data_IF_350441427253
#
_entry.id   IF_350441427253
#
_cell.length_a   1.000
_cell.length_b   1.000
_cell.length_c   1.000
_cell.angle_alpha   90.00
_cell.angle_beta   90.00
_cell.angle_gamma   90.00
#
_symmetry.space_group_name_H-M   'P 1'
#
loop_
_entity.id
_entity.type
_entity.pdbx_description
1 polymer ?
#
# COMPACT_ATOMS: atom_id res chain seq x y z
N UNK A 1 13.94 -2.92 11.10
CA UNK A 1 12.67 -2.93 10.08
C UNK A 1 12.17 -1.50 9.76
N UNK A 2 11.88 -0.57 8.98
CA UNK A 2 11.44 0.52 8.65
C UNK A 2 10.37 0.48 8.13
N UNK A 3 9.35 0.92 8.68
CA UNK A 3 7.57 0.92 8.99
C UNK A 3 7.45 2.60 8.44
N UNK A 4 6.77 2.27 7.06
CA UNK A 4 5.72 3.17 6.96
C UNK A 4 5.08 3.41 7.87
N UNK A 5 4.96 4.35 8.28
CA UNK A 5 3.73 4.95 9.28
C UNK A 5 3.35 6.14 8.77
N UNK A 6 1.84 5.43 8.48
CA UNK A 6 0.98 6.74 7.30
C UNK A 6 2.09 6.41 5.67
N UNK A 7 1.09 6.09 4.60
CA UNK A 7 2.28 6.37 3.62
C UNK A 7 2.54 7.65 2.85
N UNK A 8 2.29 8.46 4.09
CA UNK A 8 3.25 10.07 3.54
C UNK A 8 4.02 10.26 4.31
N UNK A 9 4.53 9.70 5.78
CA UNK A 9 5.38 10.34 6.44
C UNK A 9 6.67 9.61 7.51
N UNK A 10 6.87 8.62 7.20
CA UNK A 10 8.50 7.99 7.79
C UNK A 10 9.53 7.60 6.23
N UNK A 11 9.21 7.53 4.97
CA UNK A 11 10.35 7.60 3.49
C UNK A 11 9.34 8.86 3.36
N UNK A 12 9.73 10.48 3.57
CA UNK A 12 9.76 11.70 2.57
C UNK A 12 9.82 11.66 1.07
N UNK A 13 9.07 10.76 0.49
CA UNK A 13 9.43 11.03 -0.95
C UNK A 13 8.35 11.81 -1.62
N UNK A 14 8.88 12.97 -1.64
CA UNK A 14 7.60 13.71 -1.42
C UNK A 14 7.67 14.12 -2.89
N UNK A 15 6.52 13.98 -3.97
CA UNK A 15 6.77 14.77 -5.11
C UNK A 15 6.82 15.88 -5.53
N UNK A 16 7.27 16.45 -6.65
CA UNK A 16 7.96 18.53 -6.64
C UNK A 16 6.52 19.12 -6.40
N UNK A 17 5.67 18.47 -7.00
CA UNK A 17 4.13 18.99 -7.14
C UNK A 17 3.29 19.51 -5.43
N UNK A 18 3.91 18.86 -4.75
CA UNK A 18 3.13 18.72 -3.12
C UNK A 18 3.82 18.78 -1.90
N UNK A 19 5.30 19.62 -2.65
CA UNK A 19 6.47 19.50 -1.68
C UNK A 19 5.64 21.38 -0.55
N UNK A 20 4.74 21.73 -0.84
CA UNK A 20 4.11 23.18 -0.21
C UNK A 20 2.99 22.63 0.93
N UNK A 21 2.28 21.66 0.33
CA UNK A 21 1.04 21.11 0.93
C UNK A 21 1.45 20.35 1.78
N UNK A 22 2.68 19.27 1.72
CA UNK A 22 2.67 18.18 2.86
C UNK A 22 4.20 18.45 3.86
N UNK A 23 4.71 19.36 3.65
CA UNK A 23 5.76 20.08 4.53
C UNK A 23 4.69 20.78 5.66
N UNK A 24 4.35 19.92 6.72
CA UNK A 24 4.26 20.70 7.76
C UNK A 24 4.48 19.75 8.91
N UNK A 25 5.16 20.61 9.83
CA UNK A 25 5.79 20.55 11.01
C UNK A 25 7.54 20.01 11.03
N UNK A 26 8.32 19.98 12.04
CA UNK A 26 9.61 19.93 12.24
C UNK A 26 9.62 18.59 11.70
N UNK A 27 11.04 18.45 10.85
CA UNK A 27 11.32 17.21 10.35
C UNK A 27 12.23 16.29 10.43
N UNK A 28 11.62 14.94 10.74
CA UNK A 28 12.74 14.04 11.70
C UNK A 28 13.36 13.05 10.55
N UNK A 29 14.22 13.07 9.75
CA UNK A 29 14.71 12.05 8.55
C UNK A 29 15.16 12.71 7.59
N UNK A 30 15.50 12.00 6.49
CA UNK A 30 15.82 12.44 5.13
C UNK A 30 14.58 13.01 3.66
N UNK A 31 14.52 13.90 3.55
CA UNK A 31 13.52 13.66 2.72
C UNK A 31 13.72 13.91 1.10
N UNK A 32 13.45 12.88 0.15
CA UNK A 32 13.78 12.21 -0.90
C UNK A 32 12.81 13.20 -1.93
N UNK A 33 13.56 14.14 -2.53
CA UNK A 33 12.28 14.48 -3.84
C UNK A 33 12.22 13.80 -4.90
N UNK A 34 10.79 13.04 -5.51
CA UNK A 34 10.89 12.42 -6.62
C UNK A 34 9.59 13.35 -7.71
N UNK A 35 9.74 12.94 -9.00
CA UNK A 35 9.61 13.52 -9.96
C UNK A 35 7.77 13.50 -10.33
N UNK A 36 7.17 12.31 -9.50
CA UNK A 36 5.82 12.21 -9.66
C UNK A 36 5.10 10.52 -8.76
N UNK A 37 4.11 10.77 -8.27
CA UNK A 37 3.33 9.87 -7.58
C UNK A 37 3.79 8.44 -7.38
N UNK A 38 4.00 8.17 -9.09
CA UNK A 38 4.09 6.48 -8.85
C UNK A 38 5.95 6.52 -8.68
N UNK A 39 7.05 7.33 -9.17
CA UNK A 39 7.81 7.11 -8.78
C UNK A 39 8.02 7.05 -6.98
N UNK A 40 7.21 7.91 -6.13
CA UNK A 40 6.86 8.07 -5.14
C UNK A 40 6.71 6.58 -4.93
N UNK A 41 5.51 5.81 -4.86
CA UNK A 41 5.02 4.56 -4.63
C UNK A 41 6.13 3.70 -5.04
N UNK A 42 6.36 3.91 -5.99
CA UNK A 42 7.29 2.83 -6.08
C UNK A 42 8.72 2.47 -5.31
N UNK A 43 9.49 3.76 -5.02
CA UNK A 43 10.34 4.11 -4.29
C UNK A 43 9.89 3.46 -2.54
N UNK A 44 8.75 3.96 -2.01
CA UNK A 44 8.38 3.76 -0.74
C UNK A 44 8.08 2.05 -0.90
N UNK A 45 7.76 1.25 -1.76
CA UNK A 45 7.51 -0.16 -1.71
C UNK A 45 8.70 -0.84 -1.89
N UNK A 46 9.70 -0.25 -2.13
CA UNK A 46 11.33 -0.75 -2.67
C UNK A 46 11.68 -0.82 -0.77
N UNK A 47 11.80 0.30 -0.36
CA UNK A 47 12.54 0.54 0.77
C UNK A 47 11.78 0.99 2.08
N UNK A 48 10.69 -0.07 2.14
CA UNK A 48 9.68 -0.39 3.51
C UNK A 48 10.37 -1.72 3.45
N UNK A 49 9.98 -2.07 4.86
CA UNK A 49 9.74 -3.62 5.47
C UNK A 49 8.41 -3.89 5.36
N UNK A 50 7.76 -3.42 5.60
CA UNK A 50 5.51 -3.56 5.84
C UNK A 50 5.29 -1.87 5.86
N UNK A 51 3.79 -1.91 5.88
CA UNK A 51 3.34 -0.73 5.60
C UNK A 51 1.88 -0.72 6.38
N UNK A 52 2.16 0.20 7.31
CA UNK A 52 0.82 0.72 8.21
C UNK A 52 0.00 1.69 7.59
N UNK A 53 -1.69 1.79 7.52
CA UNK A 53 -2.76 2.59 7.55
C UNK A 53 -3.07 2.79 9.16
N UNK A 54 -2.48 4.53 9.56
CA UNK A 54 -2.88 5.16 10.86
C UNK A 54 -4.93 5.99 10.00
N UNK A 55 -5.35 6.13 10.92
CA UNK A 55 -6.80 6.38 10.61
C UNK A 55 -6.57 7.80 9.50
N UNK A 56 -7.27 7.73 8.79
CA UNK A 56 -6.94 8.74 7.52
C UNK A 56 -8.42 8.96 6.81
N UNK A 57 -7.68 9.71 5.85
CA UNK A 57 -8.54 10.25 4.87
C UNK A 57 -8.68 9.49 3.35
N UNK A 58 -8.92 9.84 2.17
CA UNK A 58 -9.40 9.38 0.98
C UNK A 58 -7.81 9.30 0.38
N UNK A 59 -6.93 9.79 0.69
CA UNK A 59 -5.21 9.45 0.90
C UNK A 59 -4.69 8.08 1.41
N UNK A 60 -5.07 8.29 2.49
CA UNK A 60 -4.41 7.24 3.07
C UNK A 60 -5.32 5.71 2.61
N UNK A 61 -6.44 6.09 2.13
CA UNK A 61 -7.56 4.71 1.63
C UNK A 61 -6.51 4.34 0.39
N UNK A 62 -6.53 5.33 -0.56
CA UNK A 62 -5.82 5.19 -1.55
C UNK A 62 -4.48 4.14 -1.63
N UNK A 63 -3.67 5.21 -0.64
CA UNK A 63 -2.46 4.27 -1.12
C UNK A 63 -2.59 2.95 0.18
N UNK A 64 -3.73 2.31 1.11
CA UNK A 64 -3.69 1.26 1.73
C UNK A 64 -4.24 0.40 0.23
N UNK A 65 -5.04 0.68 -0.47
CA UNK A 65 -5.41 -0.20 -1.47
C UNK A 65 -5.00 -0.47 -2.46
N UNK A 66 -4.00 0.31 -2.58
CA UNK A 66 -3.42 -0.42 -3.80
C UNK A 66 -1.61 -1.21 -3.38
N UNK A 67 -1.21 -1.16 -2.10
CA UNK A 67 -0.41 -2.24 -1.50
C UNK A 67 -0.93 -3.24 -1.66
N UNK A 68 -2.71 -3.15 -0.98
CA UNK A 68 -3.30 -4.52 -1.04
C UNK A 68 -3.19 -5.22 -2.26
N UNK A 69 -3.87 -4.36 -3.18
CA UNK A 69 -3.81 -4.49 -4.72
C UNK A 69 -1.99 -5.24 -5.31
N UNK A 70 -1.22 -4.80 -4.93
CA UNK A 70 0.35 -4.99 -5.13
C UNK A 70 0.23 -6.48 -4.44
N UNK A 71 0.09 -6.63 -3.13
CA UNK A 71 0.38 -7.95 -2.38
C UNK A 71 -0.84 -8.99 -3.03
N UNK A 72 -1.88 -8.62 -3.84
CA UNK A 72 -2.76 -9.73 -4.46
C UNK A 72 -1.74 -10.09 -5.33
N UNK A 73 -1.62 -9.09 -6.05
CA UNK A 73 -0.33 -9.80 -7.58
C UNK A 73 0.35 -9.92 -7.20
N UNK A 74 1.11 -10.53 -6.30
CA UNK A 74 2.84 -10.89 -5.36
C UNK A 74 3.62 -9.81 -5.86
N UNK A 75 3.38 -8.25 -6.55
CA UNK A 75 4.55 -7.45 -6.56
C UNK A 75 5.45 -7.40 -4.87
N UNK A 76 4.86 -7.78 -4.14
CA UNK A 76 5.43 -7.71 -2.66
C UNK A 76 5.35 -8.70 -1.62
N UNK A 77 5.95 -9.37 -1.07
CA UNK A 77 5.05 -10.08 0.00
C UNK A 77 5.10 -9.40 2.01
N UNK A 78 5.19 -8.11 1.51
CA UNK A 78 5.27 -7.35 2.85
C UNK A 78 3.60 -7.42 3.06
N UNK A 79 3.90 -6.91 4.81
CA UNK A 79 2.94 -7.10 5.47
C UNK A 79 2.23 -6.04 5.63
N UNK A 80 0.76 -5.97 5.13
CA UNK A 80 0.12 -4.76 5.35
C UNK A 80 -1.13 -4.44 6.27
N UNK A 81 -0.67 -3.68 7.17
CA UNK A 81 -0.99 -3.13 8.69
C UNK A 81 -2.57 -2.68 8.71
N UNK A 82 -3.33 -2.46 9.33
CA UNK A 82 -4.56 -1.36 9.66
C UNK A 82 -4.53 -0.99 11.23
N UNK A 83 -4.32 -0.13 11.87
CA UNK A 83 -3.92 0.68 13.33
C UNK A 83 -5.47 0.92 13.77
N UNK A 84 -6.57 0.02 13.86
CA UNK A 84 -7.82 0.02 14.02
C UNK A 84 -8.29 0.45 15.08
N UNK A 85 -7.54 2.44 15.65
CA UNK A 85 -8.02 3.00 16.55
C UNK A 85 -9.25 2.97 16.63
N UNK A 86 -9.92 2.74 17.98
CA UNK A 86 -11.22 3.05 18.10
C UNK A 86 -12.76 2.32 17.30
N UNK A 87 -12.41 1.45 16.31
CA UNK A 87 -13.03 0.73 15.16
C UNK A 87 -13.32 1.77 13.81
N UNK A 88 -12.12 2.54 13.98
CA UNK A 88 -12.12 3.72 12.67
C UNK A 88 -12.19 2.96 11.37
N UNK A 89 -11.75 1.61 11.58
CA UNK A 89 -11.76 0.60 10.10
C UNK A 89 -12.85 0.02 10.17
N UNK A 90 -13.89 -0.40 10.94
CA UNK A 90 -14.55 -1.78 11.40
C UNK A 90 -16.01 -1.90 9.63
N UNK A 91 -15.94 -0.52 9.27
CA UNK A 91 -16.63 -0.40 8.29
C UNK A 91 -15.96 -1.05 6.84
N UNK A 92 -14.51 -0.63 7.08
CA UNK A 92 -13.73 -0.81 5.92
C UNK A 92 -13.39 -2.48 5.80
N UNK A 93 -13.80 -2.70 6.73
CA UNK A 93 -13.05 -4.48 6.98
C UNK A 93 -13.98 -5.51 6.65
N UNK A 94 -15.95 -4.99 7.43
CA UNK A 94 -16.78 -5.61 6.92
C UNK A 94 -16.66 -4.87 5.57
N UNK A 95 -16.71 -4.06 4.33
CA UNK A 95 -16.73 -4.27 3.15
C UNK A 95 -15.78 -5.55 2.28
N UNK A 96 -14.73 -5.70 2.97
CA UNK A 96 -13.69 -6.52 2.62
C UNK A 96 -14.38 -7.67 2.54
N UNK A 97 -15.21 -8.05 3.54
CA UNK A 97 -15.82 -9.30 4.15
C UNK A 97 -17.16 -9.91 3.00
N UNK A 98 -17.83 -8.37 3.11
CA UNK A 98 -18.91 -8.62 2.57
C UNK A 98 -17.98 -9.06 0.85
N UNK A 99 -17.41 -8.35 0.43
CA UNK A 99 -16.30 -8.89 -1.07
C UNK A 99 -15.97 -10.19 -0.99
N UNK A 100 -15.58 -10.78 -0.22
CA UNK A 100 -15.85 -12.58 0.14
C UNK A 100 -16.49 -13.17 0.19
N UNK A 101 -17.45 -12.95 0.87
CA UNK A 101 -19.13 -13.40 0.63
C UNK A 101 -19.48 -13.85 -0.80
N UNK A 102 -19.27 -12.06 -1.42
CA UNK A 102 -20.02 -12.41 -2.92
C UNK A 102 -19.10 -12.65 -3.35
N UNK A 103 -18.01 -13.18 -3.53
CA UNK A 103 -17.28 -13.86 -3.82
C UNK A 103 -16.29 -12.51 -5.13
N UNK A 104 -15.96 -11.38 -4.89
CA UNK A 104 -15.02 -10.59 -5.53
C UNK A 104 -13.81 -10.86 -4.88
N UNK A 105 -13.71 -11.15 -3.68
CA UNK A 105 -12.52 -11.14 -2.89
C UNK A 105 -12.53 -12.44 -2.67
N UNK A 106 -11.15 -13.40 -2.79
CA UNK A 106 -11.01 -14.49 -2.17
C UNK A 106 -10.36 -14.66 -1.08
N UNK A 107 -10.92 -16.04 -0.15
CA UNK A 107 -10.80 -15.53 1.15
C UNK A 107 -9.16 -15.70 1.62
N UNK A 108 -8.42 -16.08 0.96
CA UNK A 108 -6.87 -16.40 0.95
C UNK A 108 -6.10 -14.68 0.45
N UNK A 109 -7.05 -13.84 -0.16
CA UNK A 109 -6.67 -13.06 -0.61
C UNK A 109 -7.36 -11.59 0.78
N UNK A 110 -8.20 -12.46 1.19
CA UNK A 110 -8.50 -11.17 2.46
C UNK A 110 -7.47 -11.40 3.94
N UNK A 111 -6.60 -12.52 4.12
CA UNK A 111 -5.53 -12.73 4.65
C UNK A 111 -4.02 -11.42 4.67
N UNK A 112 -4.48 -10.96 3.78
CA UNK A 112 -3.61 -9.63 3.26
C UNK A 112 -3.62 -8.81 4.38
N UNK A 113 -4.18 -8.28 4.68
CA UNK A 113 -4.82 -7.51 5.72
C UNK A 113 -4.76 -7.79 7.14
N UNK A 114 -3.77 -7.12 7.94
CA UNK A 114 -3.79 -7.44 9.13
C UNK A 114 -3.87 -6.29 10.11
N UNK A 115 -5.03 -6.43 10.46
CA UNK A 115 -5.62 -5.16 11.65
C UNK A 115 -5.04 -5.79 13.34
N UNK A 116 -5.10 -4.49 13.55
CA UNK A 116 -5.17 -4.28 15.64
C UNK A 116 -5.64 -3.14 15.87
N UNK A 117 -6.07 -3.25 17.41
CA UNK A 117 -6.23 -2.04 18.20
C UNK A 117 -5.23 -1.12 18.80
N UNK A 118 -4.25 -2.14 18.73
CA UNK A 118 -3.19 -1.02 19.63
C UNK A 118 -2.13 -1.54 18.24
N UNK A 119 -1.09 -0.52 18.41
CA UNK A 119 0.49 -0.56 17.79
C UNK A 119 0.91 -1.69 18.38
N UNK A 120 1.09 -2.34 19.56
CA UNK A 120 1.86 -3.25 19.75
C UNK A 120 1.62 -4.25 19.44
N UNK A 121 0.04 -4.75 19.45
CA UNK A 121 -0.49 -5.93 18.89
C UNK A 121 -0.47 -5.93 17.57
N UNK A 122 -0.53 -4.66 16.94
CA UNK A 122 -0.35 -4.82 15.39
C UNK A 122 1.02 -5.20 14.84
N UNK A 123 2.08 -4.46 15.80
CA UNK A 123 3.40 -5.33 15.57
C UNK A 123 3.64 -6.55 15.77
N UNK A 124 3.25 -7.35 16.56
CA UNK A 124 2.94 -8.65 17.20
C UNK A 124 2.81 -9.38 15.95
N UNK A 125 1.73 -9.32 15.24
CA UNK A 125 0.58 -9.82 14.33
C UNK A 125 1.38 -9.79 12.62
N UNK A 126 2.11 -8.48 13.14
CA UNK A 126 2.65 -8.33 11.44
C UNK A 126 4.16 -9.10 11.17
N UNK A 127 4.64 -8.92 12.64
CA UNK A 127 5.97 -10.05 12.85
C UNK A 127 5.82 -11.74 12.58
N UNK A 128 4.13 -11.62 12.86
CA UNK A 128 4.18 -13.06 12.89
C UNK A 128 3.62 -13.73 11.38
N UNK A 129 3.30 -12.67 10.65
CA UNK A 129 2.79 -12.72 9.46
C UNK A 129 3.69 -13.77 8.31
N UNK A 130 2.65 -14.79 7.82
CA UNK A 130 2.99 -15.76 6.55
C UNK A 130 2.57 -14.66 5.42
N UNK A 131 3.73 -14.19 4.37
CA UNK A 131 2.79 -14.04 2.86
C UNK A 131 2.15 -14.89 2.77
N UNK A 132 0.78 -14.20 1.87
CA UNK A 132 0.06 -14.57 0.72
C UNK A 132 0.92 -15.11 -0.20
N UNK A 133 0.72 -16.38 -1.08
CA UNK A 133 1.35 -16.95 -1.68
C UNK A 133 0.70 -17.65 -3.27
N UNK A 134 -0.83 -17.26 -3.32
CA UNK A 134 -0.87 -17.14 -5.00
C UNK A 134 -0.36 -16.45 -5.86
N UNK A 135 0.30 -17.02 -6.84
CA UNK A 135 0.65 -16.30 -7.97
C UNK A 135 -0.42 -16.28 -8.86
N UNK A 136 -0.47 -14.76 -9.18
CA UNK A 136 -2.05 -14.25 -10.26
C UNK A 136 -1.40 -13.80 -11.46
N UNK A 137 0.40 -13.20 -11.71
CA UNK A 137 1.14 -12.89 -12.76
C UNK A 137 2.32 -13.52 -12.26
N UNK A 138 2.95 -13.91 -13.02
CA UNK A 138 4.75 -14.19 -13.68
C UNK A 138 5.09 -12.84 -12.82
N UNK A 139 6.56 -12.68 -12.23
CA UNK A 139 7.61 -11.68 -11.94
C UNK A 139 7.84 -11.00 -12.95
N UNK A 140 8.11 -11.38 -14.28
CA UNK A 140 8.36 -10.93 -15.50
C UNK A 140 7.63 -9.50 -15.93
N UNK A 141 6.09 -9.76 -15.48
CA UNK A 141 5.26 -9.10 -16.30
C UNK A 141 5.48 -7.10 -15.45
N UNK A 142 6.15 -7.32 -14.89
CA UNK A 142 5.97 -5.86 -14.05
C UNK A 142 7.22 -4.84 -13.41
N UNK A 143 8.34 -6.02 -14.90
CA UNK A 143 9.42 -4.98 -15.29
C UNK A 143 9.09 -3.49 -15.25
N UNK A 144 8.88 -2.30 -14.43
CA UNK A 144 8.45 -1.08 -14.81
C UNK A 144 9.06 -0.14 -15.54
N UNK A 145 9.79 -1.15 -16.45
CA UNK A 145 10.84 0.12 -17.65
C UNK A 145 9.77 -0.09 -18.82
N UNK A 146 9.04 -0.86 -18.93
CA UNK A 146 7.89 -1.04 -20.03
C UNK A 146 6.51 -0.44 -20.29
N UNK A 147 6.14 0.07 -19.14
CA UNK A 147 4.55 0.48 -18.76
C UNK A 147 4.44 2.17 -19.77
N UNK A 148 5.20 2.34 -20.36
CA UNK A 148 5.16 3.83 -21.14
C UNK A 148 4.65 3.61 -22.73
N UNK A 149 4.53 2.07 -23.53
CA UNK A 149 4.09 1.67 -24.53
C UNK A 149 3.01 0.96 -24.43
N UNK A 150 1.58 2.19 -24.56
CA UNK A 150 0.53 1.75 -25.17
C UNK A 150 0.56 1.44 -26.46
N UNK A 151 0.26 0.41 -27.38
CA UNK A 151 0.09 0.68 -29.00
C UNK A 151 -1.14 1.88 -29.09
N UNK A 152 -1.04 3.10 -29.43
CA UNK A 152 -1.50 3.95 -30.51
C UNK A 152 -2.57 2.96 -31.46
N UNK A 153 -3.88 2.77 -31.19
CA UNK A 153 -4.41 2.02 -31.97
C UNK A 153 -4.64 3.30 -33.32
N UNK A 154 -4.03 2.43 -34.33
CA UNK A 154 -4.22 2.78 -35.56
C UNK A 154 -5.89 2.80 -35.73
N UNK A 155 -6.11 3.73 -36.45
CA UNK A 155 -7.63 3.86 -36.90
C UNK A 155 -7.21 3.65 -38.83
N UNK A 156 -7.87 2.23 -38.92
CA UNK A 156 -7.58 2.21 -40.49
C UNK A 156 -8.85 3.06 -40.83
N UNK A 157 -8.54 3.17 -42.25
CA UNK A 157 -9.22 3.75 -43.09
C UNK A 157 -10.40 3.25 -42.83
#
# INVERSE_FOLDING_TARGET
MRIVFDLCLLARVIPKALMPHEISGQTVGEVRTVLDMHERKAAMARESDAFIALPGGYGTMEELLEMITWAQLGIHKKPVGLLNVDGYYNSLLALFDNGVIEGFIKPVAREIVISAPTAKELMEKMEEHTPFREHVAPHESWEMEHLGDYPSHETKP
#
